data_IF_196075453780
#
_entry.id   IF_196075453780
#
_cell.length_a   1.000
_cell.length_b   1.000
_cell.length_c   1.000
_cell.angle_alpha   90.00
_cell.angle_beta   90.00
_cell.angle_gamma   90.00
#
_symmetry.space_group_name_H-M   'P 1'
#
loop_
_entity.id
_entity.type
_entity.pdbx_description
1 polymer ?
#
# COMPACT_ATOMS: atom_id res chain seq x y z
N UNK A 1 -1.84 18.64 17.06
CA UNK A 1 -1.65 17.29 17.16
C UNK A 1 -2.56 16.21 15.83
N UNK A 2 -3.32 17.06 15.49
CA UNK A 2 -3.78 16.33 15.05
C UNK A 2 -3.03 16.20 13.11
N UNK A 3 -2.46 17.23 12.73
CA UNK A 3 -1.31 17.46 11.69
C UNK A 3 0.31 16.33 11.98
N UNK A 4 0.41 16.34 13.03
CA UNK A 4 1.52 15.37 13.46
C UNK A 4 0.87 13.70 13.30
N UNK A 5 0.02 13.39 13.57
CA UNK A 5 -0.71 12.08 13.46
C UNK A 5 -0.97 12.06 11.48
N UNK A 6 -1.75 12.95 10.94
CA UNK A 6 -2.06 12.98 9.70
C UNK A 6 -0.34 12.99 9.23
N UNK A 7 0.97 13.42 9.38
CA UNK A 7 2.06 13.06 8.70
C UNK A 7 2.54 11.58 9.43
N UNK A 8 2.17 11.32 10.33
CA UNK A 8 3.03 9.73 10.87
C UNK A 8 2.33 8.70 10.00
N UNK A 9 0.75 8.78 9.61
CA UNK A 9 -0.06 8.07 8.64
C UNK A 9 0.47 7.65 7.05
N UNK A 10 0.38 9.44 6.84
CA UNK A 10 1.09 9.05 5.59
C UNK A 10 2.26 8.66 5.34
N UNK A 11 3.33 8.33 6.61
CA UNK A 11 4.84 8.00 6.29
C UNK A 11 4.40 6.93 6.31
N UNK A 12 3.65 5.98 7.18
CA UNK A 12 3.74 4.12 7.17
C UNK A 12 2.87 3.89 5.86
N UNK A 13 1.80 5.01 5.34
CA UNK A 13 1.55 4.68 3.74
C UNK A 13 2.13 4.37 3.28
N UNK A 14 3.20 5.49 2.68
CA UNK A 14 4.34 5.54 2.02
C UNK A 14 5.08 4.92 2.27
N UNK A 15 5.89 4.26 3.30
CA UNK A 15 6.95 3.31 3.58
C UNK A 15 6.11 1.79 2.70
N UNK A 16 5.09 1.58 3.57
CA UNK A 16 4.05 0.26 2.54
C UNK A 16 4.20 0.04 1.30
N UNK A 17 3.72 1.01 0.64
CA UNK A 17 4.17 1.71 -1.00
C UNK A 17 5.27 1.48 -1.14
N UNK A 18 6.57 1.95 -0.97
CA UNK A 18 7.70 1.29 -1.20
C UNK A 18 7.89 0.49 -1.40
N UNK A 19 7.60 -0.33 -0.07
CA UNK A 19 8.16 -1.65 0.09
C UNK A 19 6.96 -2.93 -0.91
N UNK A 20 5.91 -2.47 -1.38
CA UNK A 20 5.32 -2.80 -2.81
C UNK A 20 5.94 -2.58 -3.94
N UNK A 21 6.15 -1.66 -4.27
CA UNK A 21 7.24 -1.55 -5.16
C UNK A 21 8.09 -1.85 -5.36
N UNK A 22 9.35 -2.05 -3.96
CA UNK A 22 10.34 -2.66 -3.93
C UNK A 22 10.59 -4.43 -4.17
N UNK A 23 9.73 -4.92 -3.40
CA UNK A 23 9.57 -6.51 -3.53
C UNK A 23 7.88 -6.62 -3.88
N UNK A 24 7.64 -6.60 -4.82
CA UNK A 24 6.12 -7.09 -5.50
C UNK A 24 5.67 -8.37 -5.52
N UNK A 25 6.79 -9.27 -5.67
CA UNK A 25 6.54 -11.01 -5.68
C UNK A 25 6.26 -11.06 -3.93
N UNK A 26 7.57 -10.65 -3.15
CA UNK A 26 7.25 -11.18 -1.46
C UNK A 26 5.61 -10.08 -1.25
N UNK A 27 5.04 -9.43 -1.67
CA UNK A 27 3.77 -8.38 -1.18
C UNK A 27 2.77 -9.37 -1.54
N UNK A 28 2.69 -9.71 -2.77
CA UNK A 28 1.99 -11.10 -3.39
C UNK A 28 2.03 -11.83 -2.66
N UNK A 29 2.69 -12.24 -2.28
CA UNK A 29 2.74 -13.95 -1.74
C UNK A 29 2.24 -13.24 -0.14
N UNK A 30 2.53 -12.52 0.36
CA UNK A 30 1.76 -12.37 2.15
C UNK A 30 0.36 -11.74 1.62
N UNK A 31 0.27 -11.26 0.80
CA UNK A 31 -1.27 -10.70 0.29
C UNK A 31 -2.06 -11.74 0.27
N UNK A 32 -1.72 -13.12 -0.76
CA UNK A 32 -1.67 -14.42 -1.11
C UNK A 32 -2.31 -15.26 0.02
N UNK A 33 -1.30 -14.84 1.20
CA UNK A 33 -0.72 -15.98 2.49
C UNK A 33 -2.64 -15.10 3.53
N UNK A 34 -2.35 -14.07 3.69
CA UNK A 34 -3.46 -13.31 4.37
C UNK A 34 -4.80 -14.02 4.06
N UNK A 35 -5.25 -13.41 2.69
CA UNK A 35 -6.71 -13.64 2.35
C UNK A 35 -6.50 -15.51 2.08
N UNK A 36 -5.97 -16.05 1.91
CA UNK A 36 -5.99 -18.00 2.15
C UNK A 36 -6.67 -18.22 3.47
N UNK A 37 -6.63 -17.47 4.27
CA UNK A 37 -7.48 -17.57 5.46
C UNK A 37 -8.90 -17.55 5.53
N UNK A 38 -9.58 -16.68 4.83
CA UNK A 38 -10.85 -16.26 4.12
C UNK A 38 -11.20 -17.59 3.50
N UNK A 39 -12.57 -18.30 4.06
CA UNK A 39 -12.62 -19.53 3.27
C UNK A 39 -13.29 -18.84 1.88
N UNK A 40 -14.06 -18.36 2.05
CA UNK A 40 -14.77 -17.20 0.86
C UNK A 40 -13.64 -17.47 -0.70
N UNK A 41 -12.79 -16.77 -0.11
CA UNK A 41 -11.00 -16.58 -0.97
C UNK A 41 -10.29 -18.18 -1.80
N UNK A 42 -10.47 -19.19 -0.24
CA UNK A 42 -9.68 -19.91 -0.82
C UNK A 42 -10.35 -21.25 -1.66
N UNK A 43 -11.66 -20.76 -1.91
CA UNK A 43 -12.68 -21.32 -2.94
C UNK A 43 -12.00 -20.60 -4.37
N UNK A 44 -11.32 -19.82 -4.55
CA UNK A 44 -10.83 -18.84 -5.55
C UNK A 44 -9.81 -19.00 -5.72
N UNK A 45 -9.60 -20.32 -6.94
CA UNK A 45 -8.43 -21.45 -7.10
C UNK A 45 -6.75 -20.04 -7.22
N UNK A 46 -6.07 -20.77 -6.52
CA UNK A 46 -4.57 -20.35 -6.73
C UNK A 46 -4.23 -19.12 -7.64
N UNK A 47 -4.29 -19.11 -9.02
CA UNK A 47 -4.16 -18.47 -9.78
C UNK A 47 -5.09 -16.84 -9.87
N UNK A 48 -6.25 -16.87 -9.43
CA UNK A 48 -6.90 -15.94 -9.03
C UNK A 48 -6.44 -14.93 -7.73
N UNK A 49 -6.05 -15.88 -6.57
CA UNK A 49 -5.19 -15.46 -5.99
C UNK A 49 -3.78 -14.87 -5.79
N UNK A 50 -3.33 -15.19 -6.70
CA UNK A 50 -2.23 -14.53 -7.15
C UNK A 50 -2.00 -13.01 -7.73
N UNK A 51 -1.84 -12.41 -6.79
CA UNK A 51 -1.77 -10.70 -7.39
C UNK A 51 -0.80 -10.59 -8.02
N UNK A 52 -0.75 -10.51 -9.94
CA UNK A 52 0.26 -10.30 -10.50
C UNK A 52 1.23 -8.93 -9.99
N UNK A 53 2.28 -9.29 -9.93
CA UNK A 53 3.73 -8.47 -9.45
C UNK A 53 3.44 -7.47 -10.07
N UNK A 54 3.10 -6.98 -11.32
CA UNK A 54 2.85 -5.87 -12.12
C UNK A 54 1.78 -5.29 -10.99
N UNK A 55 0.49 -5.56 -10.70
CA UNK A 55 -0.44 -4.92 -10.07
C UNK A 55 -0.37 -3.87 -9.03
N UNK A 56 0.84 -4.98 -8.22
CA UNK A 56 1.33 -5.25 -7.02
C UNK A 56 1.86 -3.84 -6.84
N UNK A 57 3.09 -3.54 -8.21
CA UNK A 57 4.09 -2.46 -8.11
C UNK A 57 3.01 -1.25 -8.44
N UNK A 58 2.29 -1.37 -9.83
CA UNK A 58 1.01 0.13 -9.64
C UNK A 58 0.75 0.09 -8.31
N UNK A 59 -0.22 -0.40 -7.83
CA UNK A 59 -0.74 -0.19 -6.39
C UNK A 59 0.12 0.24 -5.13
N UNK A 60 1.79 0.08 -5.00
CA UNK A 60 2.44 0.48 -4.29
C UNK A 60 2.90 1.33 -5.37
N UNK A 61 2.95 2.18 -6.01
CA UNK A 61 3.06 3.27 -6.81
C UNK A 61 2.47 4.38 -6.63
N UNK A 62 0.97 3.92 -6.74
CA UNK A 62 -0.31 5.13 -6.30
C UNK A 62 -0.34 5.37 -4.69
N UNK A 63 -0.18 4.50 -4.26
CA UNK A 63 0.36 4.73 -2.61
C UNK A 63 1.64 5.82 -1.97
N UNK A 64 2.72 5.51 -3.07
CA UNK A 64 3.51 6.25 -2.86
C UNK A 64 3.04 8.06 -3.48
N UNK A 65 2.26 7.81 -4.14
CA UNK A 65 1.77 9.45 -5.03
C UNK A 65 0.94 10.13 -3.55
N UNK A 66 0.27 8.84 -3.69
CA UNK A 66 -0.99 9.62 -2.32
C UNK A 66 0.11 9.98 -1.46
N UNK A 67 0.97 9.33 -0.61
CA UNK A 67 1.76 9.72 0.13
C UNK A 67 2.26 11.04 -0.18
N UNK A 68 3.44 11.48 -1.15
CA UNK A 68 3.59 12.58 -1.58
C UNK A 68 2.93 13.32 -1.65
N UNK A 69 1.35 13.30 -2.30
CA UNK A 69 0.40 14.63 -2.14
C UNK A 69 -0.01 15.03 -0.77
N UNK A 70 -0.43 14.10 0.26
CA UNK A 70 -0.60 14.42 1.25
C UNK A 70 0.71 15.30 1.88
N UNK A 71 1.61 14.91 1.66
CA UNK A 71 3.06 15.75 2.92
C UNK A 71 2.79 17.35 1.83
N UNK A 72 2.63 17.16 0.45
CA UNK A 72 2.77 18.82 0.08
C UNK A 72 1.76 19.14 0.57
N UNK A 73 0.53 18.27 0.72
CA UNK A 73 -0.81 19.33 1.32
C UNK A 73 -0.69 20.19 2.63
N UNK A 74 -0.25 19.07 3.62
CA UNK A 74 0.45 19.33 4.94
C UNK A 74 1.35 20.39 5.01
N UNK A 75 2.38 20.81 3.69
CA UNK A 75 3.29 21.41 4.07
C UNK A 75 2.48 22.62 3.77
N UNK A 76 1.31 23.01 2.49
CA UNK A 76 1.24 24.05 1.95
C UNK A 76 0.33 24.36 2.99
N UNK A 77 -0.55 23.99 3.85
CA UNK A 77 -1.69 24.13 4.64
C UNK A 77 -0.87 24.70 6.30
N UNK A 78 0.52 24.10 6.48
CA UNK A 78 1.12 24.68 7.94
C UNK A 78 2.42 25.39 7.26
N UNK A 79 2.05 26.34 6.41
CA UNK A 79 2.90 27.61 6.03
C UNK A 79 2.18 28.54 6.01
N UNK A 80 0.62 28.78 6.13
CA UNK A 80 -0.60 29.45 6.35
C UNK A 80 -0.63 30.07 7.55
#
# INVERSE_FOLDING_TARGET
MEIFLLLAWGLIIGAAGIYAVARPQKTAEKIKNFYSKYPLIHYAGDRQLTARPGYVKTIGGVFIAMDVFIIVVLFTKGLS
#
